data_IF_159612765968
#
_entry.id   IF_159612765968
#
_cell.length_a   1.000
_cell.length_b   1.000
_cell.length_c   1.000
_cell.angle_alpha   90.00
_cell.angle_beta   90.00
_cell.angle_gamma   90.00
#
_symmetry.space_group_name_H-M   'P 1'
#
loop_
_entity.id
_entity.type
_entity.pdbx_description
1 polymer ?
#
# COMPACT_ATOMS: atom_id res chain seq x y z
N UNK A 1 4.33 -10.38 -6.01
CA UNK A 1 3.42 -9.89 -4.84
C UNK A 1 2.02 -8.98 -4.86
N UNK A 2 0.72 -9.19 -4.25
CA UNK A 2 -0.15 -8.26 -4.37
C UNK A 2 -0.69 -8.33 -3.18
N UNK A 3 -0.93 -7.23 -2.92
CA UNK A 3 -2.01 -6.46 -1.59
C UNK A 3 -2.68 -5.83 -1.47
N UNK A 4 -3.36 -5.52 -0.44
CA UNK A 4 -4.55 -4.28 -0.67
C UNK A 4 -4.85 -3.77 1.11
N UNK A 5 -5.66 -2.72 1.20
CA UNK A 5 -5.96 -1.88 2.23
C UNK A 5 -7.43 -1.54 2.24
N UNK A 6 -8.10 -2.00 2.93
CA UNK A 6 -10.06 -1.75 2.90
C UNK A 6 -9.93 -1.08 3.77
N UNK A 7 -10.58 -1.91 5.29
CA UNK A 7 -10.88 -1.20 6.16
C UNK A 7 -9.90 -0.18 6.94
N UNK A 8 -8.67 0.16 6.45
CA UNK A 8 -8.27 1.96 7.50
C UNK A 8 -8.42 2.58 6.11
N UNK A 9 -9.26 2.42 4.73
CA UNK A 9 -9.78 3.35 4.45
C UNK A 9 -10.80 3.51 4.78
N UNK A 10 -11.96 2.75 5.49
CA UNK A 10 -13.08 3.47 5.87
C UNK A 10 -13.01 3.91 7.21
N UNK A 11 -12.16 3.82 8.01
CA UNK A 11 -11.48 4.63 8.87
C UNK A 11 -10.95 6.36 8.15
N UNK A 12 -10.45 6.07 7.24
CA UNK A 12 -9.95 8.09 6.90
C UNK A 12 -10.90 8.56 6.02
N UNK A 13 -12.03 7.83 5.52
CA UNK A 13 -12.86 8.44 5.55
C UNK A 13 -14.09 8.75 6.69
N UNK A 14 -14.08 8.02 7.71
CA UNK A 14 -14.97 8.63 8.54
C UNK A 14 -13.88 9.68 9.15
N UNK A 15 -13.00 9.83 9.53
CA UNK A 15 -11.99 10.95 9.83
C UNK A 15 -12.09 12.14 8.89
N UNK A 16 -12.56 12.04 7.49
CA UNK A 16 -12.19 13.07 7.02
C UNK A 16 -13.68 13.55 6.89
N UNK A 17 -14.74 12.91 6.81
CA UNK A 17 -16.13 13.38 6.95
C UNK A 17 -16.66 13.83 8.04
N UNK A 18 -16.31 13.83 9.67
CA UNK A 18 -16.05 14.44 11.09
C UNK A 18 -15.43 15.82 10.97
N UNK A 19 -14.29 15.43 10.73
CA UNK A 19 -13.13 16.62 10.78
C UNK A 19 -12.55 17.12 9.70
N UNK A 20 -12.52 17.11 8.28
CA UNK A 20 -12.30 17.28 7.63
C UNK A 20 -10.95 17.32 7.12
N UNK A 21 -9.86 16.49 8.27
CA UNK A 21 -8.62 15.91 7.82
C UNK A 21 -8.55 14.49 6.93
N UNK A 22 -7.83 14.71 5.91
CA UNK A 22 -7.43 13.84 4.92
C UNK A 22 -6.28 13.65 4.91
N UNK A 23 -6.36 12.27 5.37
CA UNK A 23 -5.10 11.09 5.50
C UNK A 23 -4.73 9.86 4.19
N UNK A 24 -5.19 10.35 3.18
CA UNK A 24 -5.37 9.86 1.86
C UNK A 24 -3.52 9.48 1.42
N UNK A 25 -2.77 10.79 1.89
CA UNK A 25 -1.69 10.64 1.51
C UNK A 25 -0.93 9.31 2.34
N UNK A 26 -0.86 9.97 3.69
CA UNK A 26 -0.85 8.17 4.54
C UNK A 26 -0.84 7.11 3.94
N UNK A 27 -2.59 6.99 3.89
CA UNK A 27 -3.07 5.55 3.47
C UNK A 27 -2.53 5.51 2.40
N UNK A 28 -2.12 5.83 0.99
CA UNK A 28 -1.26 5.60 -0.12
C UNK A 28 -0.28 5.23 0.19
N UNK A 29 0.87 6.03 1.42
CA UNK A 29 2.17 5.59 1.65
C UNK A 29 2.37 3.74 2.29
N UNK A 30 1.46 3.94 3.27
CA UNK A 30 1.21 2.33 3.54
C UNK A 30 0.86 1.42 2.89
N UNK A 31 -0.24 1.61 1.87
CA UNK A 31 -0.54 0.62 1.09
C UNK A 31 0.25 0.23 -0.02
N UNK A 32 1.49 1.31 -0.34
CA UNK A 32 2.77 0.70 -1.33
C UNK A 32 3.55 0.25 -0.02
N UNK A 33 4.02 0.82 1.02
CA UNK A 33 4.80 0.06 2.02
C UNK A 33 4.50 -1.46 2.30
N UNK A 34 3.01 -2.01 2.27
CA UNK A 34 2.52 -2.87 3.14
C UNK A 34 2.80 -4.15 1.32
N UNK A 35 2.72 -3.60 -0.07
CA UNK A 35 3.33 -4.32 -0.67
C UNK A 35 4.98 -4.85 -0.93
N UNK A 36 5.44 -3.50 -0.85
CA UNK A 36 6.70 -3.64 -0.52
C UNK A 36 7.50 -4.68 0.20
N UNK A 37 6.66 -4.64 1.59
CA UNK A 37 7.40 -5.47 2.23
C UNK A 37 7.24 -6.92 2.19
N UNK A 38 6.39 -7.55 1.57
CA UNK A 38 6.45 -8.72 0.96
C UNK A 38 7.18 -8.80 -0.24
N UNK A 39 8.17 -8.30 -0.25
CA UNK A 39 9.52 -8.65 -1.47
C UNK A 39 10.34 -8.50 -0.95
N UNK A 40 10.54 -7.75 0.27
CA UNK A 40 11.72 -7.26 1.07
C UNK A 40 12.36 -8.64 1.80
N UNK A 41 10.65 -9.44 2.16
CA UNK A 41 10.76 -10.56 2.96
C UNK A 41 11.60 -11.79 2.57
N UNK A 42 11.55 -11.85 1.24
CA UNK A 42 12.64 -12.87 0.21
C UNK A 42 13.64 -11.89 -0.49
N UNK A 43 14.02 -11.06 0.34
CA UNK A 43 15.55 -10.45 0.09
C UNK A 43 15.43 -9.67 -1.72
N UNK A 44 14.54 -9.31 -2.07
CA UNK A 44 13.72 -9.02 -3.12
C UNK A 44 13.94 -7.48 -2.90
N UNK A 45 14.59 -6.99 -4.35
CA UNK A 45 14.58 -5.02 -4.15
C UNK A 45 13.28 -5.05 -5.20
N UNK A 46 12.57 -3.88 -4.75
CA UNK A 46 11.29 -3.76 -5.75
C UNK A 46 12.03 -2.92 -6.64
N UNK A 47 11.06 -3.07 -7.73
CA UNK A 47 11.33 -2.51 -9.44
C UNK A 47 10.51 -1.64 -9.63
N UNK A 48 9.34 -2.12 -9.74
CA UNK A 48 7.75 -1.73 -10.08
C UNK A 48 6.47 -1.71 -9.01
N UNK A 49 6.04 -0.91 -8.82
CA UNK A 49 4.60 -1.03 -8.23
C UNK A 49 3.24 -0.51 -8.85
N UNK A 50 2.49 -1.31 -9.00
CA UNK A 50 1.37 -0.85 -9.78
C UNK A 50 0.27 -1.03 -8.81
N UNK A 51 -0.95 0.02 -9.09
CA UNK A 51 -1.78 0.59 -8.22
C UNK A 51 -3.13 0.19 -8.70
N UNK A 52 -4.24 -0.41 -7.89
CA UNK A 52 -5.81 -0.88 -7.99
C UNK A 52 -6.48 -0.05 -6.89
N UNK A 53 -6.87 0.99 -7.58
CA UNK A 53 -7.93 2.16 -6.56
C UNK A 53 -9.38 1.34 -7.29
N UNK A 54 -9.79 0.97 -6.59
CA UNK A 54 -11.33 0.64 -6.86
C UNK A 54 -12.22 1.41 -6.23
N UNK A 55 -13.13 1.91 -6.69
CA UNK A 55 -14.21 2.38 -5.71
C UNK A 55 -15.85 2.00 -6.27
N UNK A 56 -16.88 2.61 -5.44
CA UNK A 56 -18.06 2.10 -5.53
C UNK A 56 -18.97 3.03 -6.68
N UNK A 57 -18.52 4.00 -6.24
CA UNK A 57 -18.64 5.00 -7.44
C UNK A 57 -17.71 6.04 -7.85
N UNK A 58 -17.94 6.49 -9.35
CA UNK A 58 -16.81 7.47 -9.63
C UNK A 58 -16.87 9.04 -8.77
N UNK A 59 -17.59 9.18 -8.77
CA UNK A 59 -17.82 10.44 -7.60
C UNK A 59 -16.44 10.30 -6.47
N UNK A 60 -16.16 9.42 -5.85
CA UNK A 60 -15.12 9.58 -5.01
C UNK A 60 -13.94 10.16 -5.84
N UNK A 61 -13.92 9.66 -6.53
CA UNK A 61 -12.53 10.63 -7.64
C UNK A 61 -12.85 12.15 -8.06
N UNK A 62 -13.99 12.39 -7.59
CA UNK A 62 -14.90 13.81 -7.74
C UNK A 62 -13.91 14.53 -6.61
N UNK A 63 -13.91 14.48 -5.45
CA UNK A 63 -12.81 15.04 -4.46
C UNK A 63 -11.58 14.93 -4.80
N UNK A 64 -10.93 16.12 -5.24
CA UNK A 64 -9.68 16.57 -5.47
C UNK A 64 -8.71 16.68 -4.43
N UNK A 65 -9.13 17.59 -3.78
CA UNK A 65 -8.64 17.22 -2.15
C UNK A 65 -7.91 15.78 -1.84
N UNK A 66 -8.76 15.32 -1.85
CA UNK A 66 -9.18 13.43 -1.23
C UNK A 66 -7.72 12.36 -2.52
N UNK A 67 -8.14 12.63 -3.68
CA UNK A 67 -7.36 12.51 -4.76
C UNK A 67 -5.93 12.98 -5.07
N UNK A 68 -5.67 14.06 -5.23
CA UNK A 68 -4.22 14.70 -5.02
C UNK A 68 -3.43 14.17 -3.94
N UNK A 69 -3.66 13.82 -2.75
CA UNK A 69 -3.42 13.26 -1.34
C UNK A 69 -3.16 12.20 -1.83
N UNK A 70 -3.81 11.02 -2.18
CA UNK A 70 -3.64 9.82 -2.57
C UNK A 70 -2.62 9.75 -3.53
N UNK A 71 -2.50 10.40 -4.57
CA UNK A 71 -1.68 10.61 -6.07
C UNK A 71 -0.20 10.85 -5.31
N UNK A 72 0.02 11.45 -4.61
CA UNK A 72 0.71 12.43 -3.92
C UNK A 72 1.59 11.50 -2.86
N UNK A 73 0.90 10.47 -1.93
CA UNK A 73 1.19 9.83 -1.01
C UNK A 73 1.37 8.51 -1.77
N UNK A 74 1.07 7.65 -2.89
CA UNK A 74 1.35 6.45 -3.85
C UNK A 74 2.79 6.88 -4.86
N UNK A 75 2.92 8.19 -4.90
CA UNK A 75 4.14 8.27 -5.61
C UNK A 75 5.48 8.46 -4.45
N UNK A 76 5.22 9.11 -3.64
CA UNK A 76 5.78 9.06 -2.54
C UNK A 76 6.62 7.98 -1.58
N UNK A 77 5.53 6.78 -1.81
CA UNK A 77 5.46 5.40 -1.26
C UNK A 77 6.49 5.15 -2.32
N UNK A 78 6.37 5.21 -3.41
CA UNK A 78 6.82 4.55 -4.44
C UNK A 78 8.78 4.96 -4.03
N UNK A 79 8.71 6.52 -4.18
CA UNK A 79 10.06 7.01 -3.96
C UNK A 79 10.80 6.27 -3.08
N UNK A 80 10.19 6.12 -1.79
CA UNK A 80 10.68 5.87 -0.29
C UNK A 80 11.31 4.39 -0.79
N UNK A 81 10.36 3.66 -1.65
CA UNK A 81 10.79 1.91 -1.52
C UNK A 81 12.07 1.61 -2.42
N UNK A 82 12.30 2.88 -3.66
CA UNK A 82 13.34 2.82 -5.35
C UNK A 82 12.50 2.49 -6.12
N UNK A 83 10.88 1.85 -6.39
CA UNK A 83 10.37 1.66 -6.87
C UNK A 83 9.82 2.58 -7.73
N UNK A 84 9.39 2.08 -9.19
CA UNK A 84 8.89 3.04 -9.87
C UNK A 84 7.27 2.63 -9.95
N UNK A 85 6.54 4.00 -9.73
CA UNK A 85 4.89 3.94 -10.21
C UNK A 85 4.66 3.28 -11.76
N UNK A 86 4.83 2.18 -11.94
CA UNK A 86 4.38 1.41 -13.07
C UNK A 86 3.30 1.22 -14.08
N UNK A 87 2.25 1.79 -13.23
CA UNK A 87 0.91 2.10 -13.61
C UNK A 87 -0.02 1.72 -12.87
N UNK A 88 -1.15 0.54 -13.44
CA UNK A 88 -2.74 0.47 -12.19
C UNK A 88 -3.88 0.50 -13.25
N UNK A 89 -5.11 0.65 -12.10
CA UNK A 89 -6.22 0.86 -12.69
C UNK A 89 -7.44 1.26 -11.85
N UNK A 90 -8.33 2.39 -12.17
CA UNK A 90 -8.92 2.83 -11.59
C UNK A 90 -10.67 2.53 -11.47
N UNK A 91 -10.81 1.32 -11.34
CA UNK A 91 -12.59 1.00 -11.48
C UNK A 91 -13.01 1.39 -11.04
N UNK A 92 -14.48 1.67 -11.24
CA UNK A 92 -15.73 1.91 -11.05
C UNK A 92 -16.56 0.39 -10.67
N UNK A 93 -16.45 -0.35 -9.20
CA UNK A 93 -17.35 -1.71 -9.30
C UNK A 93 -18.61 -1.58 -8.49
N UNK A 94 -19.19 -0.74 -9.31
CA UNK A 94 -20.90 -0.72 -8.26
C UNK A 94 -21.63 -2.08 -7.65
N UNK A 95 -21.91 -1.98 -6.77
CA UNK A 95 -22.56 -3.26 -6.45
C UNK A 95 -21.33 -4.09 -6.17
N UNK A 96 -20.02 -3.85 -5.74
CA UNK A 96 -19.23 -4.85 -5.29
C UNK A 96 -18.78 -4.41 -4.43
N UNK A 97 -17.72 -2.96 -4.62
CA UNK A 97 -17.49 -1.56 -3.81
C UNK A 97 -18.82 -1.07 -2.72
N UNK A 98 -18.99 -0.61 -1.93
CA UNK A 98 -19.99 0.30 -1.18
C UNK A 98 -19.95 1.51 -1.34
N UNK A 99 -20.94 2.11 -1.60
CA UNK A 99 -20.82 3.43 -2.54
C UNK A 99 -19.69 4.52 -2.35
N UNK A 100 -19.31 4.89 -1.38
CA UNK A 100 -18.60 5.96 -0.34
C UNK A 100 -17.19 5.40 -0.26
N UNK A 101 -16.82 4.06 -0.56
CA UNK A 101 -15.67 3.55 -0.39
C UNK A 101 -14.55 3.80 -1.26
N UNK A 102 -13.62 3.16 -1.12
CA UNK A 102 -12.45 3.10 -1.90
C UNK A 102 -11.52 1.95 -0.84
N UNK A 103 -11.25 0.89 -2.00
CA UNK A 103 -10.60 -0.21 -1.91
C UNK A 103 -9.01 -0.12 -2.55
N UNK A 104 -7.66 0.29 -1.88
CA UNK A 104 -6.55 0.24 -2.16
C UNK A 104 -5.89 -1.11 -2.40
N UNK A 105 -5.45 -1.82 -3.54
CA UNK A 105 -4.44 -2.40 -3.51
C UNK A 105 -3.65 -2.68 -4.58
N UNK A 106 -2.50 -3.13 -4.84
CA UNK A 106 -1.87 -2.95 -6.14
C UNK A 106 -0.56 -4.41 -5.65
N UNK A 107 0.01 -4.31 -7.03
CA UNK A 107 0.91 -5.58 -7.31
C UNK A 107 2.12 -4.97 -7.54
N UNK A 108 3.22 -6.04 -6.71
CA UNK A 108 4.47 -5.58 -7.17
C UNK A 108 5.53 -6.39 -7.57
N UNK A 109 6.61 -6.03 -8.78
CA UNK A 109 7.99 -7.05 -9.19
C UNK A 109 9.05 -6.28 -8.11
N UNK A 110 9.84 -7.57 -8.12
CA UNK A 110 11.21 -7.25 -7.50
C UNK A 110 12.31 -8.07 -8.26
N UNK A 111 13.29 -7.62 -8.00
CA UNK A 111 14.54 -8.63 -8.58
C UNK A 111 15.35 -9.33 -7.17
N UNK A 112 15.97 -10.32 -6.85
CA UNK A 112 17.15 -10.64 -6.44
C UNK A 112 18.40 -11.19 -6.55
N UNK A 113 19.16 -10.12 -6.81
CA UNK A 113 20.11 -10.11 -7.20
C UNK A 113 21.21 -9.90 -6.43
N UNK A 114 22.68 -10.24 -6.32
CA UNK A 114 22.49 -11.99 -6.84
C UNK A 114 21.70 -12.77 -6.22
N UNK A 115 21.74 -14.41 -6.61
CA UNK A 115 20.96 -15.58 -6.26
C UNK A 115 21.03 -15.63 -5.07
N UNK A 116 22.46 -15.59 -4.23
CA UNK A 116 22.71 -15.80 -2.66
C UNK A 116 22.08 -14.80 -1.75
N UNK A 117 21.65 -13.91 -2.06
CA UNK A 117 20.83 -13.13 -1.25
C UNK A 117 19.39 -13.23 -1.30
N UNK A 118 18.69 -14.06 -1.80
CA UNK A 118 17.76 -14.80 -1.63
C UNK A 118 17.69 -15.43 0.06
N UNK A 119 16.36 -14.83 1.25
CA UNK A 119 15.87 -14.95 2.04
C UNK A 119 15.26 -16.35 2.06
N UNK A 120 15.47 -17.27 2.91
CA UNK A 120 14.74 -18.59 2.80
C UNK A 120 14.60 -19.01 4.53
N UNK A 121 13.79 -19.55 4.44
CA UNK A 121 12.93 -20.16 5.86
C UNK A 121 13.90 -20.79 6.43
N UNK A 122 15.47 -20.83 6.79
CA UNK A 122 15.71 -22.22 7.03
C UNK A 122 16.40 -21.75 8.73
N UNK A 123 15.98 -21.54 9.02
CA UNK A 123 15.41 -20.87 10.56
C UNK A 123 15.87 -22.16 11.42
N UNK A 124 17.11 -21.89 12.23
CA UNK A 124 17.87 -22.88 13.14
C UNK A 124 17.60 -22.45 14.58
N UNK A 125 18.38 -23.77 15.75
CA UNK A 125 18.40 -23.25 16.98
C UNK A 125 19.68 -22.32 16.95
N UNK A 126 19.48 -21.53 18.06
CA UNK A 126 20.54 -20.37 18.08
C UNK A 126 20.45 -19.06 17.11
N UNK A 127 19.90 -19.10 16.57
CA UNK A 127 19.56 -17.73 15.44
C UNK A 127 18.84 -16.93 16.51
N UNK A 128 19.12 -15.73 16.26
CA UNK A 128 18.80 -14.55 16.96
C UNK A 128 17.72 -13.79 16.39
N UNK A 129 16.78 -13.65 17.36
CA UNK A 129 15.45 -12.87 17.08
C UNK A 129 15.73 -11.10 17.20
N UNK A 130 15.36 -10.44 16.40
CA UNK A 130 15.56 -9.29 16.22
C UNK A 130 14.27 -8.40 15.86
N UNK A 131 14.27 -7.82 16.87
CA UNK A 131 13.07 -6.55 17.01
C UNK A 131 13.22 -5.32 16.52
N UNK A 132 12.10 -5.05 15.38
CA UNK A 132 12.53 -3.33 15.26
C UNK A 132 11.37 -2.55 15.86
N UNK A 133 11.93 -1.25 16.57
CA UNK A 133 10.73 -0.53 17.79
C UNK A 133 9.81 -0.12 16.17
N UNK A 134 8.80 0.00 17.08
CA UNK A 134 7.37 0.66 16.58
C UNK A 134 7.17 1.75 17.23
N UNK A 135 6.69 2.95 16.89
CA UNK A 135 5.58 4.00 17.30
C UNK A 135 4.29 3.92 17.45
N UNK A 136 3.67 2.77 16.86
CA UNK A 136 2.09 2.36 16.67
C UNK A 136 1.82 1.55 16.10
N UNK A 137 0.61 1.27 15.92
CA UNK A 137 0.14 -0.06 14.69
C UNK A 137 0.81 0.19 13.63
N UNK A 138 0.91 -1.27 12.66
CA UNK A 138 2.01 -0.66 12.03
C UNK A 138 0.35 -0.89 10.62
N UNK A 139 0.71 -1.29 9.25
CA UNK A 139 0.35 -1.54 7.95
C UNK A 139 -0.98 -1.75 7.69
N UNK A 140 -0.60 -3.37 8.48
CA UNK A 140 -1.98 -4.27 8.56
C UNK A 140 -2.45 -4.24 9.79
N UNK A 141 -2.40 -3.56 10.75
CA UNK A 141 -3.17 -3.53 11.57
C UNK A 141 -2.67 -3.84 12.95
#
# INVERSE_FOLDING_TARGET
VEEGLGTKNLVADAVYAQSGKNFYREIAIDTVATIVNDLVTCGALPISVAMHAAVGESEWFADAARMNSLVEGWAEGCRQSGAVWGGGETPTLRGVVEKNAIVLAGSAIGKIAPKALRITGDVRDGDAIVFLASSGVQTNG
#
